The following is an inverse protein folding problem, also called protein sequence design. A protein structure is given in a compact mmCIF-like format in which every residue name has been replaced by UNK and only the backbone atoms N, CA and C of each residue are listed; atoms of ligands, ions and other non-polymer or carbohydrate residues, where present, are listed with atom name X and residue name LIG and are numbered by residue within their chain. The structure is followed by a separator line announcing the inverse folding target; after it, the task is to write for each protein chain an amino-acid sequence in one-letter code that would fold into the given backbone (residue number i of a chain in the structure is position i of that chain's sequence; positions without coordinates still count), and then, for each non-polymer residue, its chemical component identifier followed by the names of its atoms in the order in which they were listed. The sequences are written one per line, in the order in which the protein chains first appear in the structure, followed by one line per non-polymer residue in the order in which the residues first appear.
data_IF_947527832136
#
_entry.id   IF_947527832136
#
_cell.length_a   1.000
_cell.length_b   1.000
_cell.length_c   1.000
_cell.angle_alpha   90.00
_cell.angle_beta   90.00
_cell.angle_gamma   90.00
#
_symmetry.space_group_name_H-M   'P 1'
#
loop_
_entity.id
_entity.type
_entity.pdbx_description
1 polymer ?
#
# COMPACT_ATOMS: atom_id res chain seq x y z
N UNK A 1 54.80 -32.82 -42.72
CA UNK A 1 53.93 -33.59 -41.88
C UNK A 1 53.72 -33.36 -40.50
N UNK A 2 52.80 -31.81 -40.73
CA UNK A 2 52.24 -31.53 -39.47
C UNK A 2 50.80 -31.23 -39.40
N UNK A 3 50.76 -32.39 -38.18
CA UNK A 3 49.26 -32.54 -37.95
C UNK A 3 48.76 -31.83 -36.51
N UNK A 4 47.90 -30.65 -37.38
CA UNK A 4 47.53 -29.61 -36.53
C UNK A 4 45.95 -30.38 -35.26
N UNK A 5 46.66 -30.56 -34.23
CA UNK A 5 45.02 -30.85 -33.49
C UNK A 5 44.52 -29.77 -32.95
N UNK A 6 43.60 -29.81 -33.58
CA UNK A 6 42.18 -28.69 -32.88
C UNK A 6 41.42 -29.04 -31.86
N UNK A 7 42.28 -28.21 -30.67
CA UNK A 7 41.33 -28.58 -29.46
C UNK A 7 40.33 -27.93 -29.52
N UNK A 8 38.91 -28.87 -29.32
CA UNK A 8 37.44 -28.39 -29.07
C UNK A 8 37.42 -27.97 -27.81
N UNK A 9 37.39 -26.40 -27.04
CA UNK A 9 37.30 -26.17 -26.02
C UNK A 9 35.53 -26.56 -25.59
N UNK A 10 35.11 -27.15 -25.04
CA UNK A 10 33.35 -27.30 -25.16
C UNK A 10 33.14 -26.34 -23.92
N UNK A 11 32.48 -25.49 -23.95
CA UNK A 11 32.36 -24.35 -22.96
C UNK A 11 30.73 -25.09 -22.81
N UNK A 12 31.01 -25.73 -21.06
CA UNK A 12 30.29 -26.01 -20.12
C UNK A 12 29.28 -24.80 -19.73
N UNK A 13 28.30 -24.30 -20.22
CA UNK A 13 27.29 -23.63 -19.22
C UNK A 13 26.65 -23.73 -18.35
N UNK A 14 27.07 -23.85 -17.32
CA UNK A 14 26.61 -23.88 -15.97
C UNK A 14 25.28 -22.72 -15.92
N UNK A 15 24.16 -23.41 -15.90
CA UNK A 15 22.60 -22.48 -15.77
C UNK A 15 22.60 -22.81 -14.47
N UNK A 16 23.18 -21.76 -13.66
CA UNK A 16 22.80 -21.16 -12.89
C UNK A 16 21.19 -21.01 -12.23
N UNK A 17 20.57 -21.33 -11.53
CA UNK A 17 18.62 -21.90 -11.36
C UNK A 17 18.49 -20.21 -10.74
N UNK A 18 18.16 -19.34 -11.49
CA UNK A 18 17.94 -18.16 -10.76
C UNK A 18 16.65 -18.43 -9.55
N UNK A 19 17.30 -17.98 -8.49
CA UNK A 19 16.44 -18.42 -6.77
C UNK A 19 14.77 -17.77 -7.33
N UNK A 20 13.87 -17.87 -8.03
CA UNK A 20 12.89 -17.14 -7.78
C UNK A 20 12.71 -16.76 -5.81
N UNK A 21 12.37 -16.21 -5.45
CA UNK A 21 12.02 -15.51 -4.16
C UNK A 21 10.76 -15.60 -4.31
N UNK A 22 10.40 -17.02 -3.41
CA UNK A 22 9.06 -16.82 -3.12
C UNK A 22 8.27 -16.18 -2.27
N UNK A 23 7.21 -15.76 -3.04
CA UNK A 23 6.13 -14.48 -2.59
C UNK A 23 6.03 -14.99 -0.44
N UNK A 24 6.84 -14.38 0.41
CA UNK A 24 6.66 -14.82 1.55
C UNK A 24 5.21 -14.00 2.27
N UNK A 25 4.80 -12.94 1.72
CA UNK A 25 3.51 -12.83 2.36
C UNK A 25 2.24 -13.68 2.69
N UNK A 26 1.48 -13.20 3.49
CA UNK A 26 0.24 -14.01 4.18
C UNK A 26 -0.86 -13.99 2.99
N UNK A 27 -1.23 -15.52 2.53
CA UNK A 27 -2.46 -14.79 1.35
C UNK A 27 -3.89 -14.68 2.58
N UNK A 28 -4.21 -13.75 2.22
CA UNK A 28 -5.81 -13.35 2.78
C UNK A 28 -7.15 -14.03 2.03
N UNK A 29 -7.70 -15.19 2.38
CA UNK A 29 -8.78 -15.41 1.71
C UNK A 29 -10.15 -14.47 1.69
N UNK A 30 -10.49 -14.36 0.62
CA UNK A 30 -11.64 -13.44 0.59
C UNK A 30 -12.06 -14.11 -0.27
N UNK A 31 -14.10 -13.58 0.22
CA UNK A 31 -15.12 -14.14 -0.88
C UNK A 31 -14.93 -12.92 -2.29
N UNK A 32 -14.85 -13.32 -3.70
CA UNK A 32 -14.83 -12.57 -4.75
C UNK A 32 -14.99 -11.42 -4.50
N UNK A 33 -16.50 -11.05 -4.00
CA UNK A 33 -16.85 -9.52 -3.83
C UNK A 33 -16.58 -8.89 -3.13
N UNK A 34 -15.88 -9.56 -1.88
CA UNK A 34 -15.13 -8.87 -1.14
C UNK A 34 -13.98 -8.07 -1.42
N UNK A 35 -12.73 -9.07 -2.30
CA UNK A 35 -11.60 -8.66 -2.74
C UNK A 35 -12.06 -7.44 -3.57
N UNK A 36 -13.34 -7.50 -4.48
CA UNK A 36 -13.20 -6.72 -5.65
C UNK A 36 -13.58 -5.32 -5.13
N UNK A 37 -14.06 -5.24 -3.57
CA UNK A 37 -14.33 -4.00 -2.59
C UNK A 37 -13.25 -3.87 -2.38
N UNK A 38 -12.37 -4.54 -1.43
CA UNK A 38 -11.14 -4.09 -1.17
C UNK A 38 -10.15 -3.88 -1.94
N UNK A 39 -9.96 -4.09 -3.13
CA UNK A 39 -8.91 -3.26 -4.40
C UNK A 39 -9.57 -2.71 -4.70
N UNK A 40 -10.88 -2.41 -4.72
CA UNK A 40 -11.23 -0.79 -5.23
C UNK A 40 -11.15 0.41 -4.20
N UNK A 41 -11.09 -0.53 -2.76
CA UNK A 41 -10.71 0.50 -1.86
C UNK A 41 -9.60 1.31 -1.71
N UNK A 42 -9.10 0.30 -1.90
CA UNK A 42 -7.32 0.25 -2.32
C UNK A 42 -6.75 1.45 -3.40
N UNK A 43 -7.56 1.26 -4.50
CA UNK A 43 -7.66 2.14 -5.72
C UNK A 43 -7.48 3.73 -5.44
N UNK A 44 -9.61 3.75 -4.79
CA UNK A 44 -9.70 4.91 -3.89
C UNK A 44 -8.92 5.21 -2.77
N UNK A 45 -8.24 4.91 -2.17
CA UNK A 45 -6.98 5.39 -1.21
C UNK A 45 -5.81 6.22 -1.65
N UNK A 46 -5.42 5.60 -3.01
CA UNK A 46 -4.40 6.05 -3.47
C UNK A 46 -4.93 7.29 -4.76
N UNK A 47 -5.65 7.12 -5.27
CA UNK A 47 -6.11 8.46 -5.14
C UNK A 47 -6.62 9.67 -4.79
N UNK A 48 -7.01 9.09 -3.23
CA UNK A 48 -7.07 10.14 -2.21
C UNK A 48 -5.73 10.81 -1.89
N UNK A 49 -4.59 9.71 -1.54
CA UNK A 49 -3.44 10.45 -1.42
C UNK A 49 -2.94 11.31 -2.54
N UNK A 50 -3.07 11.26 -3.73
CA UNK A 50 -2.44 12.03 -4.85
C UNK A 50 -3.27 13.28 -4.87
N UNK A 51 -4.73 13.83 -4.37
CA UNK A 51 -5.33 14.51 -4.30
C UNK A 51 -5.16 15.71 -3.20
N UNK A 52 -4.18 14.83 -1.98
CA UNK A 52 -4.29 15.30 -0.61
C UNK A 52 -2.67 15.97 -1.05
N UNK A 53 -1.76 15.69 -1.71
CA UNK A 53 -0.62 15.71 -2.17
C UNK A 53 -0.34 16.99 -3.38
N UNK A 54 -1.19 17.01 -4.04
CA UNK A 54 -1.78 17.97 -5.35
C UNK A 54 -2.02 19.33 -4.32
N UNK A 55 -3.26 19.24 -3.15
CA UNK A 55 -4.09 19.88 -2.05
C UNK A 55 -2.84 21.03 -2.08
N UNK A 56 -1.98 20.34 -0.87
CA UNK A 56 -0.73 20.76 -0.18
C UNK A 56 0.42 21.02 -0.92
N UNK A 57 0.48 21.54 -2.40
CA UNK A 57 1.34 21.66 -2.99
C UNK A 57 0.81 23.06 -3.19
N UNK A 58 -0.71 23.02 -3.32
CA UNK A 58 -1.52 25.06 -3.53
C UNK A 58 -1.06 25.23 -1.84
N UNK A 59 -0.64 24.56 -1.31
CA UNK A 59 -1.51 25.47 0.39
C UNK A 59 -2.69 25.43 0.83
N UNK A 60 -3.44 24.34 -0.11
CA UNK A 60 -5.07 24.17 0.17
C UNK A 60 -5.01 23.38 1.43
N UNK A 61 -4.79 23.62 2.39
CA UNK A 61 -4.80 23.15 3.84
C UNK A 61 -6.24 22.31 4.02
N UNK A 62 -7.29 23.05 3.73
CA UNK A 62 -8.79 23.20 3.64
C UNK A 62 -8.85 21.44 3.19
N UNK A 63 -8.79 21.85 1.69
CA UNK A 63 -9.33 20.77 1.20
C UNK A 63 -8.52 19.16 1.21
N UNK A 64 -6.91 19.42 1.54
CA UNK A 64 -6.20 18.22 2.03
C UNK A 64 -6.93 18.25 3.00
N UNK A 65 -7.12 18.42 4.35
CA UNK A 65 -8.42 18.03 5.25
C UNK A 65 -9.31 17.43 5.37
N UNK A 66 -10.27 17.62 4.24
CA UNK A 66 -11.27 17.15 3.96
C UNK A 66 -10.98 15.90 3.19
N UNK A 67 -10.44 15.97 2.18
CA UNK A 67 -9.86 14.57 1.58
C UNK A 67 -9.70 13.84 2.38
N UNK A 68 -8.54 13.91 3.37
CA UNK A 68 -8.05 12.92 4.33
C UNK A 68 -9.06 12.51 5.09
N UNK A 69 -10.15 13.19 5.51
CA UNK A 69 -10.89 12.50 6.76
C UNK A 69 -12.21 11.77 6.31
N UNK A 70 -12.89 12.15 5.15
CA UNK A 70 -14.16 11.61 4.26
C UNK A 70 -13.75 10.61 3.09
N UNK A 71 -12.34 10.48 3.08
CA UNK A 71 -11.97 9.71 1.89
C UNK A 71 -10.92 8.06 2.23
N UNK A 72 -10.70 8.95 3.72
CA UNK A 72 -9.47 7.77 4.13
C UNK A 72 -9.94 7.67 5.76
N UNK A 73 -10.27 8.98 6.73
CA UNK A 73 -10.00 8.65 7.58
C UNK A 73 -11.49 7.68 8.56
N UNK A 74 -11.46 8.05 9.77
CA UNK A 74 -12.69 7.38 10.59
C UNK A 74 -14.07 7.91 10.27
N UNK A 75 -14.20 9.01 9.58
CA UNK A 75 -15.04 9.16 8.96
C UNK A 75 -16.14 8.42 7.95
N UNK A 76 -14.68 7.41 7.17
CA UNK A 76 -15.06 6.70 5.87
C UNK A 76 -15.12 5.25 6.30
N UNK A 77 -15.16 5.01 7.53
CA UNK A 77 -15.01 3.62 7.82
C UNK A 77 -16.17 2.90 7.21
N UNK A 78 -17.84 3.30 7.36
CA UNK A 78 -18.88 2.87 6.80
C UNK A 78 -18.91 2.77 5.15
N UNK A 79 -18.49 3.99 4.70
CA UNK A 79 -18.10 3.83 2.90
C UNK A 79 -17.47 2.68 2.76
N UNK A 80 -16.07 2.25 2.77
CA UNK A 80 -15.31 1.06 3.33
C UNK A 80 -15.86 0.00 3.47
N UNK A 81 -17.03 -0.45 4.02
CA UNK A 81 -17.65 -1.17 4.66
C UNK A 81 -16.82 -2.27 5.69
N UNK A 82 -16.09 -1.38 6.61
CA UNK A 82 -14.88 -2.02 7.19
C UNK A 82 -15.78 -2.99 8.35
N UNK A 83 -16.52 -2.84 8.97
CA UNK A 83 -17.21 -3.81 10.04
C UNK A 83 -17.48 -5.02 8.92
N UNK A 84 -18.15 -5.42 8.34
CA UNK A 84 -17.94 -6.04 6.88
C UNK A 84 -17.04 -6.92 6.05
N UNK A 85 -15.90 -5.75 6.26
CA UNK A 85 -14.53 -6.79 5.35
C UNK A 85 -13.88 -7.13 6.83
N UNK A 86 -13.75 -6.44 8.11
CA UNK A 86 -13.00 -6.85 9.56
C UNK A 86 -13.22 -8.24 9.48
N UNK A 87 -14.25 -9.03 9.17
CA UNK A 87 -14.75 -10.33 9.53
C UNK A 87 -13.79 -11.63 8.83
N UNK A 88 -13.12 -11.40 7.53
CA UNK A 88 -12.19 -12.05 6.71
C UNK A 88 -10.88 -12.12 6.97
N UNK A 89 -10.52 -11.02 7.86
CA UNK A 89 -9.08 -10.35 7.88
C UNK A 89 -8.33 -10.97 9.20
N UNK A 90 -6.58 -11.51 9.13
CA UNK A 90 -6.54 -11.21 10.24
C UNK A 90 -6.94 -10.60 11.03
N UNK A 91 -6.49 -10.87 12.79
CA UNK A 91 -6.83 -9.39 13.56
C UNK A 91 -5.61 -8.07 13.57
N UNK A 92 -4.06 -8.54 13.06
CA UNK A 92 -3.26 -7.81 12.80
C UNK A 92 -3.30 -6.95 11.71
N UNK A 93 -4.00 -7.31 10.35
CA UNK A 93 -4.52 -6.58 9.45
C UNK A 93 -5.62 -6.06 9.86
N UNK A 94 -6.71 -6.17 10.68
CA UNK A 94 -7.14 -5.20 10.92
C UNK A 94 -7.03 -4.44 11.53
N UNK A 95 -6.07 -4.70 12.67
CA UNK A 95 -5.44 -3.15 13.41
C UNK A 95 -4.78 -2.15 12.43
N UNK A 96 -3.86 -2.84 11.73
CA UNK A 96 -2.86 -2.08 10.28
C UNK A 96 -3.69 -0.92 9.64
N UNK A 97 -5.10 -1.60 9.55
CA UNK A 97 -6.25 -0.96 8.54
C UNK A 97 -6.90 0.03 9.44
N UNK A 98 -7.49 0.09 10.51
CA UNK A 98 -8.13 0.91 11.75
C UNK A 98 -6.79 2.12 11.88
N UNK A 99 -5.47 1.33 12.25
CA UNK A 99 -4.50 2.62 12.24
C UNK A 99 -4.09 3.46 11.21
N UNK A 100 -4.28 3.11 9.70
CA UNK A 100 -4.48 4.17 8.41
C UNK A 100 -5.62 4.91 8.62
N UNK A 101 -6.81 4.35 9.12
CA UNK A 101 -8.04 5.12 9.12
C UNK A 101 -7.97 6.55 10.27
N UNK A 102 -7.34 5.85 11.79
CA UNK A 102 -7.08 7.07 12.28
C UNK A 102 -5.94 7.81 12.12
N UNK A 103 -4.75 7.27 11.67
CA UNK A 103 -3.50 8.10 10.95
C UNK A 103 -4.06 9.37 10.19
N UNK A 104 -5.22 8.98 9.07
CA UNK A 104 -5.92 9.72 8.37
C UNK A 104 -6.64 11.35 8.92
N UNK A 105 -7.30 10.80 10.17
CA UNK A 105 -8.24 11.79 10.46
C UNK A 105 -6.73 12.99 11.46
N UNK A 106 -6.10 11.83 12.17
CA UNK A 106 -4.72 13.00 12.47
C UNK A 106 -3.74 13.63 11.51
N UNK A 107 -3.93 13.46 10.40
CA UNK A 107 -3.44 14.16 9.19
C UNK A 107 -4.44 15.33 8.83
N UNK A 108 -5.67 15.06 9.21
CA UNK A 108 -6.51 15.94 8.45
C UNK A 108 -6.68 17.38 9.64
N UNK A 109 -6.80 17.08 10.82
CA UNK A 109 -6.32 18.12 11.77
C UNK A 109 -5.27 18.91 11.65
N UNK A 110 -3.91 18.12 11.49
CA UNK A 110 -2.11 18.30 11.50
C UNK A 110 -2.67 19.57 10.03
N UNK A 111 -2.90 18.83 9.12
CA UNK A 111 -3.49 19.94 7.68
C UNK A 111 -3.94 21.00 8.25
N UNK A 112 -5.42 21.27 9.35
CA UNK A 112 -6.09 22.00 9.56
C UNK A 112 -5.42 23.79 9.92
N UNK A 113 -4.05 22.91 10.74
CA UNK A 113 -3.63 23.91 11.40
C UNK A 113 -2.22 24.94 11.04
N UNK A 114 -2.59 24.84 9.51
CA UNK A 114 -2.01 25.15 8.03
C UNK A 114 -0.47 25.19 7.87
N UNK A 115 0.17 24.12 8.64
CA UNK A 115 1.45 24.34 8.58
C UNK A 115 2.21 22.98 7.67
N UNK A 116 2.30 23.49 6.22
CA UNK A 116 2.93 22.59 5.46
C UNK A 116 3.70 21.16 5.72
N UNK A 117 4.92 21.83 6.99
CA UNK A 117 5.81 20.57 6.73
C UNK A 117 5.25 19.87 8.10
N UNK A 118 4.77 19.78 8.80
CA UNK A 118 4.03 18.85 10.07
C UNK A 118 2.48 18.04 9.08
N UNK A 119 2.01 18.57 7.96
CA UNK A 119 0.99 18.08 7.52
C UNK A 119 1.97 16.50 6.35
N UNK A 120 3.09 17.28 5.79
CA UNK A 120 3.42 16.05 4.96
C UNK A 120 4.21 14.95 5.64
N UNK A 121 4.69 15.57 7.67
CA UNK A 121 5.22 14.62 8.48
C UNK A 121 4.16 13.78 8.45
N UNK A 122 3.25 14.33 9.30
CA UNK A 122 1.50 13.42 9.40
C UNK A 122 1.46 12.37 8.34
N UNK A 123 1.80 13.06 7.20
CA UNK A 123 0.64 11.91 5.91
C UNK A 123 2.01 10.76 6.11
N UNK A 124 3.29 10.72 6.63
CA UNK A 124 3.56 9.71 6.59
C UNK A 124 3.00 8.57 7.01
N UNK A 125 2.41 8.90 8.59
CA UNK A 125 1.76 7.64 9.20
C UNK A 125 0.63 6.97 8.10
N UNK A 126 0.31 7.62 7.41
CA UNK A 126 -0.96 6.98 6.58
C UNK A 126 -0.43 6.42 5.54
N UNK A 127 0.81 6.76 4.61
CA UNK A 127 1.49 5.87 3.62
C UNK A 127 2.39 4.13 4.65
N UNK A 128 2.63 4.80 5.55
CA UNK A 128 3.22 3.50 6.27
C UNK A 128 2.52 2.46 6.78
N UNK A 129 1.05 2.77 6.67
CA UNK A 129 0.55 1.56 7.06
C UNK A 129 0.25 0.86 5.43
N UNK A 130 0.23 1.33 4.88
CA UNK A 130 0.10 0.77 3.34
C UNK A 130 1.24 -0.09 2.89
N UNK A 131 2.58 0.44 3.25
CA UNK A 131 4.11 -0.28 3.16
C UNK A 131 3.53 -1.25 4.11
N UNK A 132 3.73 -1.29 5.39
CA UNK A 132 3.47 -2.52 6.37
C UNK A 132 2.24 -3.69 5.51
N UNK A 133 0.91 -3.28 5.27
CA UNK A 133 0.10 -4.18 4.90
C UNK A 133 0.58 -4.64 3.95
N UNK A 134 1.48 -4.33 2.50
CA UNK A 134 1.85 -4.36 1.23
C UNK A 134 2.81 -5.63 1.69
N UNK A 135 3.68 -5.64 2.64
CA UNK A 135 4.88 -6.55 2.98
C UNK A 135 4.38 -7.24 4.02
N UNK A 136 3.17 -7.76 4.36
CA UNK A 136 2.76 -8.06 5.25
C UNK A 136 1.91 -9.35 4.32
N UNK A 137 0.74 -8.79 3.93
CA UNK A 137 -0.03 -9.32 2.91
C UNK A 137 -0.10 -9.19 1.28
N UNK A 138 -1.13 -10.21 0.94
CA UNK A 138 -1.15 -10.05 -0.42
C UNK A 138 -3.20 -10.83 -0.65
N UNK A 139 -3.65 -10.15 -1.24
CA UNK A 139 -4.91 -10.68 -2.10
C UNK A 139 -4.89 -11.35 -3.45
N UNK A 140 -5.64 -11.90 -3.63
CA UNK A 140 -5.67 -12.68 -5.51
C UNK A 140 -6.59 -12.13 -6.29
#
# INVERSE_FOLDING_TARGET
MKAILTSALLSLSLAIPALTHADSREMVQMPPMMQAHMLANMRDHLEAIDEILAALNMEDFNTAARVAEFRLGMSSLDSHGASHMAQVMPAPMREMGTHMHRAASQFARTAEEGDQLNAFRALRAVTQSCVTCHAAYRIR
#
